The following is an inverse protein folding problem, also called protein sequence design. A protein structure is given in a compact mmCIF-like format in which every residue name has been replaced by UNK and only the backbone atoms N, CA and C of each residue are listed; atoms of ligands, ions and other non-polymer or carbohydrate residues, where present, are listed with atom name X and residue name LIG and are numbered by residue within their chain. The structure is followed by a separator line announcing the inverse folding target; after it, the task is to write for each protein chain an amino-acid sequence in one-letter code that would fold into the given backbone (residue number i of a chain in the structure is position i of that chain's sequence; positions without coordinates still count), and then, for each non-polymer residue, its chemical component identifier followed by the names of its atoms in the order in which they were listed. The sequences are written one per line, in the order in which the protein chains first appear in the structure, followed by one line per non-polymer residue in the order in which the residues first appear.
data_IF_341458946687
#
_entry.id   IF_341458946687
#
_cell.length_a   1.000
_cell.length_b   1.000
_cell.length_c   1.000
_cell.angle_alpha   90.00
_cell.angle_beta   90.00
_cell.angle_gamma   90.00
#
_symmetry.space_group_name_H-M   'P 1'
#
loop_
_entity.id
_entity.type
_entity.pdbx_description
1 polymer ?
#
# COMPACT_ATOMS: atom_id res chain seq x y z
N UNK A 1 -11.66 -41.38 2.02
CA UNK A 1 -11.70 -40.46 2.95
C UNK A 1 -12.86 -40.50 3.93
N UNK A 2 -12.95 -41.49 5.07
CA UNK A 2 -14.64 -41.50 5.48
C UNK A 2 -15.20 -40.31 5.58
N UNK A 3 -16.64 -40.58 5.65
CA UNK A 3 -17.25 -39.33 5.93
C UNK A 3 -17.35 -38.59 7.07
N UNK A 4 -17.37 -37.35 7.28
CA UNK A 4 -17.31 -36.89 9.05
C UNK A 4 -18.67 -37.16 9.84
N UNK A 5 -18.78 -37.67 11.30
CA UNK A 5 -19.44 -37.36 11.79
C UNK A 5 -20.44 -35.92 12.29
N UNK A 6 -19.17 -34.98 12.45
CA UNK A 6 -19.22 -33.59 12.69
C UNK A 6 -19.89 -33.01 11.82
N UNK A 7 -20.69 -31.82 11.43
CA UNK A 7 -21.28 -30.81 10.94
C UNK A 7 -20.53 -29.55 11.42
N UNK A 8 -19.44 -29.59 10.53
CA UNK A 8 -18.35 -27.90 10.99
C UNK A 8 -18.76 -26.72 10.00
N UNK A 9 -19.59 -26.00 10.02
CA UNK A 9 -19.94 -24.81 8.68
C UNK A 9 -18.63 -23.71 8.78
N UNK A 10 -18.26 -23.68 7.46
CA UNK A 10 -16.97 -22.15 7.32
C UNK A 10 -17.99 -21.27 7.45
N UNK A 11 -16.76 -19.95 8.09
CA UNK A 11 -17.25 -18.46 7.99
C UNK A 11 -17.05 -17.94 6.87
N UNK A 12 -17.90 -16.69 6.70
CA UNK A 12 -18.14 -16.43 5.53
C UNK A 12 -16.78 -15.80 4.84
N UNK A 13 -16.43 -16.13 3.87
CA UNK A 13 -14.37 -15.26 3.21
C UNK A 13 -13.53 -15.80 4.19
N UNK A 14 -13.95 -17.30 4.59
CA UNK A 14 -12.51 -17.99 5.09
C UNK A 14 -11.89 -18.63 4.25
N UNK A 15 -10.60 -18.74 4.53
CA UNK A 15 -9.15 -19.46 3.34
C UNK A 15 -9.79 -21.07 3.88
N UNK A 16 -9.55 -22.23 2.59
CA UNK A 16 -9.91 -22.99 2.58
C UNK A 16 -8.50 -23.40 3.58
N UNK A 17 -7.84 -23.50 3.96
CA UNK A 17 -6.89 -23.64 4.88
C UNK A 17 -7.51 -23.26 6.10
N UNK A 18 -7.31 -22.12 6.64
CA UNK A 18 -7.83 -21.87 8.07
C UNK A 18 -9.25 -23.13 8.17
N UNK A 19 -9.99 -23.00 7.26
CA UNK A 19 -11.70 -24.16 7.23
C UNK A 19 -10.49 -25.73 7.52
N UNK A 20 -9.73 -26.07 7.26
CA UNK A 20 -9.49 -27.25 7.48
C UNK A 20 -8.41 -27.39 8.67
N UNK A 21 -8.08 -26.20 9.29
CA UNK A 21 -7.40 -26.53 10.21
C UNK A 21 -8.30 -26.43 11.68
N UNK A 22 -9.57 -25.45 11.38
CA UNK A 22 -10.88 -25.78 12.07
C UNK A 22 -11.50 -27.25 12.41
N UNK A 23 -11.55 -27.38 11.14
CA UNK A 23 -12.22 -29.03 11.38
C UNK A 23 -11.02 -30.05 11.99
N UNK A 24 -10.09 -29.78 11.83
CA UNK A 24 -8.77 -30.53 12.49
C UNK A 24 -8.91 -30.27 14.05
N UNK A 25 -9.42 -29.00 14.43
CA UNK A 25 -9.36 -28.87 15.75
C UNK A 25 -10.76 -29.76 16.47
N UNK A 26 -11.93 -29.50 15.77
CA UNK A 26 -13.03 -30.08 15.74
C UNK A 26 -13.24 -31.25 16.12
N UNK A 27 -12.15 -32.13 15.43
CA UNK A 27 -11.82 -33.67 15.55
C UNK A 27 -10.76 -33.98 16.19
N UNK A 28 -10.16 -33.15 17.16
CA UNK A 28 -9.18 -33.21 18.05
C UNK A 28 -7.95 -33.68 17.18
N UNK A 29 -7.74 -33.33 15.78
CA UNK A 29 -6.23 -34.32 15.52
C UNK A 29 -5.76 -33.37 14.57
N UNK A 30 -4.33 -33.62 15.09
CA UNK A 30 -3.47 -32.71 14.70
C UNK A 30 -3.66 -32.43 13.21
N UNK A 31 -3.19 -30.74 12.55
CA UNK A 31 -2.92 -30.41 11.49
C UNK A 31 -2.88 -31.17 9.98
N UNK A 32 -1.57 -31.93 10.32
CA UNK A 32 -1.01 -32.71 10.04
C UNK A 32 -1.56 -33.97 9.64
N UNK A 33 -2.40 -34.54 10.53
CA UNK A 33 -3.17 -35.94 10.46
C UNK A 33 -4.09 -35.40 9.93
N UNK A 34 -4.62 -34.42 9.60
CA UNK A 34 -5.81 -34.03 8.67
C UNK A 34 -5.63 -34.08 7.35
N UNK A 35 -4.20 -33.17 7.24
CA UNK A 35 -3.90 -33.04 5.95
C UNK A 35 -3.67 -34.19 4.72
N UNK A 36 -3.01 -34.97 5.64
CA UNK A 36 -2.49 -36.49 5.00
C UNK A 36 -3.59 -37.06 4.29
N UNK A 37 -4.63 -36.72 4.62
CA UNK A 37 -5.84 -37.21 3.51
C UNK A 37 -5.82 -36.63 2.27
N UNK A 38 -4.74 -35.93 1.75
CA UNK A 38 -4.90 -35.17 0.52
C UNK A 38 -3.23 -35.56 -0.46
N UNK A 39 -2.85 -35.54 -1.24
CA UNK A 39 -1.73 -35.50 -2.02
C UNK A 39 -1.38 -34.50 -2.52
N UNK A 40 -0.20 -33.64 -1.61
CA UNK A 40 -0.19 -32.00 -1.78
C UNK A 40 0.64 -32.06 -2.95
N UNK A 41 1.02 -30.97 -3.41
CA UNK A 41 2.01 -30.20 -4.88
C UNK A 41 2.56 -28.68 -3.85
N UNK A 42 3.71 -28.89 -4.43
CA UNK A 42 4.35 -27.59 -3.86
C UNK A 42 4.72 -27.68 -2.30
N UNK A 43 5.04 -26.63 -2.07
CA UNK A 43 5.57 -26.74 -0.44
C UNK A 43 4.55 -25.49 0.34
N UNK A 44 4.50 -25.75 1.82
CA UNK A 44 3.31 -24.60 2.54
C UNK A 44 4.26 -23.57 2.67
N UNK A 45 3.38 -22.12 2.15
CA UNK A 45 4.45 -21.04 2.16
C UNK A 45 4.84 -20.75 2.94
N UNK A 46 6.15 -20.07 3.36
CA UNK A 46 7.17 -19.79 4.18
C UNK A 46 7.80 -18.49 4.78
N UNK A 47 7.18 -17.80 5.55
CA UNK A 47 8.44 -16.39 5.31
C UNK A 47 9.78 -16.52 5.44
N UNK A 48 10.61 -15.35 4.90
CA UNK A 48 12.08 -15.40 4.80
C UNK A 48 12.65 -15.54 6.00
N UNK A 49 12.01 -15.41 7.52
CA UNK A 49 12.90 -16.11 8.48
C UNK A 49 11.95 -17.56 8.63
N UNK A 50 11.74 -18.28 7.85
CA UNK A 50 11.67 -20.06 7.66
C UNK A 50 9.98 -20.23 8.64
N UNK A 51 9.42 -19.11 9.03
CA UNK A 51 8.04 -19.48 9.65
C UNK A 51 7.03 -19.41 8.49
N UNK A 52 5.78 -20.32 9.17
CA UNK A 52 4.97 -21.18 8.38
C UNK A 52 3.83 -19.32 8.64
N UNK A 53 3.54 -19.42 7.04
CA UNK A 53 2.51 -17.63 6.62
C UNK A 53 0.95 -18.31 6.77
N UNK A 54 0.58 -17.55 7.50
CA UNK A 54 -0.75 -17.27 8.47
C UNK A 54 -1.65 -16.89 7.25
N UNK A 55 -1.60 -16.50 5.77
CA UNK A 55 -2.06 -16.45 4.60
C UNK A 55 -1.87 -17.58 3.93
N UNK A 56 -1.32 -18.72 4.49
CA UNK A 56 -0.97 -20.07 3.20
C UNK A 56 -2.50 -20.62 2.88
N UNK A 57 -2.70 -20.61 1.78
CA UNK A 57 -3.91 -21.35 0.84
C UNK A 57 -3.81 -22.58 0.53
N UNK A 58 -4.64 -23.03 0.26
CA UNK A 58 -4.66 -24.84 -0.69
C UNK A 58 -5.84 -24.44 -1.58
N UNK A 59 -5.33 -24.98 -3.08
CA UNK A 59 -6.72 -25.41 -3.71
C UNK A 59 -6.66 -26.29 -3.59
N UNK A 60 -7.96 -27.04 -4.29
CA UNK A 60 -8.20 -28.24 -4.01
C UNK A 60 -8.99 -28.92 -5.56
N UNK A 61 -8.85 -30.16 -5.33
CA UNK A 61 -9.40 -30.64 -6.97
C UNK A 61 -10.44 -31.17 -6.55
N UNK A 62 -11.59 -31.77 -7.84
CA UNK A 62 -12.70 -31.81 -7.47
C UNK A 62 -12.64 -33.17 -6.55
N UNK A 63 -12.05 -34.14 -6.47
CA UNK A 63 -11.76 -35.00 -5.44
C UNK A 63 -11.49 -34.64 -4.19
N UNK A 64 -10.87 -33.63 -3.97
CA UNK A 64 -10.17 -33.15 -2.36
C UNK A 64 -11.72 -32.47 -2.21
N UNK A 65 -11.92 -31.64 -3.14
CA UNK A 65 -13.69 -30.96 -2.24
C UNK A 65 -14.79 -31.79 -1.86
N UNK A 66 -14.94 -32.52 -3.21
CA UNK A 66 -15.45 -33.66 -2.27
C UNK A 66 -15.39 -34.34 -1.20
N UNK A 67 -14.10 -34.38 -0.73
CA UNK A 67 -13.50 -35.07 0.47
C UNK A 67 -13.71 -33.93 1.41
N UNK A 68 -13.76 -33.20 1.62
CA UNK A 68 -13.44 -31.78 2.32
C UNK A 68 -15.54 -32.16 3.11
N UNK A 69 -15.89 -31.78 1.74
CA UNK A 69 -17.52 -31.47 1.87
C UNK A 69 -17.93 -32.81 2.55
N UNK A 70 -17.57 -34.23 2.37
CA UNK A 70 -18.03 -34.99 3.16
C UNK A 70 -17.13 -35.12 4.83
N UNK A 71 -16.26 -34.32 4.85
CA UNK A 71 -15.25 -34.92 6.30
C UNK A 71 -16.28 -33.66 7.22
N UNK A 72 -16.66 -32.20 6.21
CA UNK A 72 -17.07 -30.95 7.29
C UNK A 72 -18.75 -31.58 7.17
N UNK A 73 -19.64 -32.40 6.70
CA UNK A 73 -20.89 -32.85 6.43
C UNK A 73 -21.71 -31.34 5.72
N UNK A 74 -20.75 -30.67 4.98
CA UNK A 74 -21.17 -29.19 4.13
C UNK A 74 -21.50 -29.44 2.97
N UNK A 75 -22.75 -29.64 2.01
CA UNK A 75 -22.86 -29.97 0.80
C UNK A 75 -21.58 -28.77 0.06
N UNK A 76 -21.09 -28.78 -1.12
CA UNK A 76 -20.44 -28.39 -2.23
C UNK A 76 -20.52 -27.03 -2.09
N UNK A 77 -22.42 -26.74 -2.48
CA UNK A 77 -22.83 -25.04 -2.97
C UNK A 77 -23.22 -24.39 -1.36
N UNK A 78 -22.94 -25.08 -0.40
CA UNK A 78 -22.77 -24.22 0.35
C UNK A 78 -20.66 -23.31 1.12
N UNK A 79 -20.23 -24.61 0.83
CA UNK A 79 -18.68 -24.22 0.80
C UNK A 79 -18.47 -23.55 -0.14
N UNK A 80 -18.41 -23.30 -1.60
CA UNK A 80 -18.54 -23.02 -2.45
C UNK A 80 -19.23 -21.02 -2.62
N UNK A 81 -20.15 -21.09 -1.98
CA UNK A 81 -20.59 -20.23 -1.44
C UNK A 81 -19.49 -18.79 -0.01
N UNK A 82 -19.33 -19.59 0.82
CA UNK A 82 -18.95 -19.53 1.96
C UNK A 82 -16.95 -19.21 1.99
N UNK A 83 -16.45 -20.45 1.09
CA UNK A 83 -15.10 -20.48 0.62
C UNK A 83 -14.38 -19.55 -0.80
N UNK A 84 -13.91 -18.36 -0.78
CA UNK A 84 -13.66 -17.84 -2.03
C UNK A 84 -12.63 -18.72 -3.25
N UNK A 85 -12.09 -19.51 -2.65
CA UNK A 85 -11.14 -20.27 -2.85
C UNK A 85 -11.78 -21.64 -3.76
N UNK A 86 -12.90 -21.85 -3.53
CA UNK A 86 -13.72 -23.03 -3.75
C UNK A 86 -13.49 -23.69 -5.11
N UNK A 87 -13.92 -22.41 -6.05
CA UNK A 87 -14.14 -22.66 -7.51
C UNK A 87 -12.54 -22.75 -8.16
N UNK A 88 -11.66 -22.18 -7.50
CA UNK A 88 -10.45 -21.99 -8.49
C UNK A 88 -9.59 -23.33 -9.04
N UNK A 89 -9.37 -22.92 -9.88
CA UNK A 89 -8.30 -23.71 -10.82
C UNK A 89 -7.43 -23.72 -11.07
N UNK A 90 -6.68 -24.46 -11.14
CA UNK A 90 -5.08 -24.36 -11.82
C UNK A 90 -4.25 -25.51 -12.34
N UNK A 91 -4.03 -25.03 -13.54
CA UNK A 91 -3.20 -26.23 -14.26
C UNK A 91 -2.72 -27.32 -13.50
N UNK A 92 -1.91 -26.84 -12.95
CA UNK A 92 -1.26 -28.27 -11.73
C UNK A 92 -2.06 -29.00 -10.92
N UNK A 93 -3.15 -28.77 -11.04
CA UNK A 93 -4.60 -29.80 -10.32
C UNK A 93 -5.05 -30.41 -11.48
N UNK A 94 -4.78 -30.03 -12.99
CA UNK A 94 -5.67 -29.93 -13.73
C UNK A 94 -5.67 -31.68 -14.49
N UNK A 95 -4.72 -32.60 -13.72
CA UNK A 95 -3.92 -33.74 -14.40
C UNK A 95 -3.78 -34.52 -13.31
N UNK A 96 -4.79 -35.46 -13.01
CA UNK A 96 -4.92 -36.76 -11.94
C UNK A 96 -5.81 -37.48 -12.62
N UNK A 97 -4.93 -38.82 -13.02
CA UNK A 97 -5.94 -40.07 -13.73
C UNK A 97 -6.39 -40.85 -12.60
N UNK A 98 -6.42 -40.71 -11.26
CA UNK A 98 -6.39 -41.82 -10.51
C UNK A 98 -7.65 -41.95 -9.17
N UNK A 99 -8.39 -40.91 -9.26
CA UNK A 99 -9.48 -40.56 -8.22
C UNK A 99 -8.76 -39.69 -6.90
N UNK A 100 -7.64 -39.79 -6.64
CA UNK A 100 -7.20 -38.94 -5.51
C UNK A 100 -7.70 -38.34 -4.90
N UNK A 101 -7.80 -37.82 -3.63
CA UNK A 101 -8.08 -36.32 -3.22
C UNK A 101 -6.35 -35.53 -3.39
N UNK A 102 -6.42 -34.61 -4.23
CA UNK A 102 -5.55 -33.83 -4.09
C UNK A 102 -5.70 -32.43 -3.81
N UNK A 103 -3.93 -31.64 -3.72
CA UNK A 103 -4.55 -30.30 -3.21
C UNK A 103 -2.91 -29.65 -3.72
N UNK A 104 -2.94 -28.28 -3.59
CA UNK A 104 -1.49 -27.47 -4.20
C UNK A 104 -1.84 -26.41 -3.30
N UNK A 105 -0.39 -25.87 -2.72
CA UNK A 105 0.00 -25.10 -1.96
C UNK A 105 -0.04 -23.27 -2.39
N UNK A 106 -0.42 -22.39 -1.92
CA UNK A 106 -0.86 -21.13 -2.73
C UNK A 106 -0.52 -20.21 -1.45
N UNK A 107 -0.47 -18.99 -1.68
CA UNK A 107 -0.35 -17.37 -0.97
C UNK A 107 -1.58 -17.19 -0.91
N UNK A 108 -2.60 -17.28 -0.64
CA UNK A 108 -3.74 -16.54 -0.82
C UNK A 108 -3.81 -15.16 -0.99
N UNK A 109 -2.91 -14.06 -0.46
CA UNK A 109 -3.09 -13.17 -1.50
C UNK A 109 -3.14 -13.40 -2.98
N UNK A 110 -2.45 -14.39 -3.26
CA UNK A 110 -2.83 -14.47 -5.13
C UNK A 110 -3.31 -15.38 -5.56
N UNK A 111 -4.31 -15.83 -4.84
CA UNK A 111 -5.30 -16.80 -5.48
C UNK A 111 -6.70 -15.83 -5.77
N UNK A 112 -7.23 -15.28 -4.40
CA UNK A 112 -8.40 -14.13 -4.15
C UNK A 112 -8.53 -12.72 -3.85
N UNK A 113 -7.25 -12.74 -3.31
CA UNK A 113 -6.85 -11.13 -2.96
C UNK A 113 -6.30 -11.10 -1.57
N UNK A 114 -6.19 -9.85 -1.11
CA UNK A 114 -5.87 -9.60 0.60
C UNK A 114 -6.44 -10.87 1.57
N UNK A 115 -5.18 -11.03 2.56
CA UNK A 115 -6.07 -12.14 3.29
C UNK A 115 -5.46 -11.20 4.91
N UNK A 116 -6.59 -11.63 6.01
CA UNK A 116 -6.56 -10.66 6.79
C UNK A 116 -7.05 -11.70 7.98
N UNK A 117 -6.71 -11.69 8.96
CA UNK A 117 -7.15 -12.48 10.62
C UNK A 117 -8.79 -12.18 10.49
N UNK A 118 -9.63 -13.08 11.31
CA UNK A 118 -11.04 -12.57 11.25
C UNK A 118 -11.03 -12.33 12.70
N UNK A 119 -11.83 -11.52 13.09
CA UNK A 119 -12.34 -11.58 14.58
C UNK A 119 -12.85 -12.46 15.27
N UNK A 120 -12.17 -12.80 16.49
CA UNK A 120 -11.76 -14.39 17.11
C UNK A 120 -12.90 -14.39 18.32
N UNK A 121 -13.28 -13.35 18.58
CA UNK A 121 -14.40 -13.16 19.21
C UNK A 121 -16.13 -13.20 18.15
N UNK A 122 -16.37 -12.75 16.95
CA UNK A 122 -17.41 -13.12 16.26
C UNK A 122 -16.89 -14.70 15.85
N UNK A 123 -15.73 -15.62 15.65
CA UNK A 123 -15.74 -16.61 15.25
C UNK A 123 -16.20 -17.21 16.43
N UNK A 124 -15.77 -17.16 17.80
CA UNK A 124 -16.13 -18.08 19.29
C UNK A 124 -17.89 -17.56 19.13
N UNK A 125 -18.39 -16.79 18.86
CA UNK A 125 -19.74 -17.11 18.74
C UNK A 125 -21.01 -18.01 17.77
N UNK A 126 -20.12 -17.81 16.56
CA UNK A 126 -20.23 -18.31 15.43
C UNK A 126 -20.20 -20.14 15.79
N UNK A 127 -18.93 -20.54 16.53
CA UNK A 127 -18.21 -22.08 16.11
C UNK A 127 -18.24 -22.55 17.90
N UNK A 128 -18.49 -21.67 19.01
CA UNK A 128 -18.58 -22.21 20.22
C UNK A 128 -17.32 -22.01 20.61
N UNK A 129 -15.92 -21.99 19.90
CA UNK A 129 -14.35 -22.08 20.38
C UNK A 129 -13.20 -20.62 19.85
N UNK A 130 -12.71 -20.22 20.76
CA UNK A 130 -12.14 -19.21 20.30
C UNK A 130 -10.80 -19.91 19.67
N UNK A 131 -10.76 -19.76 17.98
CA UNK A 131 -10.19 -20.11 17.26
C UNK A 131 -9.82 -19.00 16.06
N UNK A 132 -8.36 -19.33 16.21
CA UNK A 132 -7.90 -18.14 14.86
C UNK A 132 -9.06 -18.40 13.88
N UNK A 133 -9.02 -17.47 12.80
CA UNK A 133 -9.54 -17.75 11.45
C UNK A 133 -9.01 -16.78 10.48
N UNK A 134 -8.59 -17.27 9.35
CA UNK A 134 -8.02 -16.52 8.15
C UNK A 134 -9.00 -16.28 7.06
N UNK A 135 -9.37 -14.93 6.46
CA UNK A 135 -10.43 -14.77 5.61
C UNK A 135 -9.65 -14.03 4.22
N UNK A 136 -10.23 -14.04 3.26
CA UNK A 136 -9.89 -12.82 2.31
C UNK A 136 -10.87 -11.31 2.99
N UNK A 137 -10.51 -10.55 2.81
CA UNK A 137 -10.76 -9.41 3.65
C UNK A 137 -9.86 -7.93 2.64
N UNK A 138 -10.84 -7.19 1.79
CA UNK A 138 -10.33 -5.80 1.56
C UNK A 138 -9.81 -4.63 2.63
N UNK A 139 -9.29 -3.74 2.82
CA UNK A 139 -8.50 -2.66 3.69
C UNK A 139 -9.74 -2.37 4.32
N UNK A 140 -10.84 -1.75 3.64
CA UNK A 140 -12.10 -1.22 3.84
C UNK A 140 -13.13 -2.21 4.26
N UNK A 141 -12.51 -3.76 4.88
CA UNK A 141 -14.09 -5.01 5.20
C UNK A 141 -13.05 -5.39 6.61
N UNK A 142 -11.73 -5.08 7.16
CA UNK A 142 -11.10 -5.23 8.02
C UNK A 142 -11.65 -4.68 9.57
N UNK A 143 -12.34 -4.03 9.59
CA UNK A 143 -13.04 -3.09 10.75
C UNK A 143 -14.26 -4.35 11.53
N UNK A 144 -13.83 -5.12 12.69
CA UNK A 144 -15.09 -5.31 13.19
C UNK A 144 -15.66 -4.43 13.95
N UNK A 145 -16.70 -3.97 13.30
CA UNK A 145 -17.67 -2.66 14.46
C UNK A 145 -18.31 -3.01 15.85
N UNK A 146 -18.41 -4.71 15.40
CA UNK A 146 -18.86 -4.57 16.38
C UNK A 146 -18.28 -5.50 18.39
N UNK A 147 -17.29 -5.67 17.64
CA UNK A 147 -16.17 -5.88 18.58
C UNK A 147 -15.17 -4.97 18.84
N UNK A 148 -15.12 -3.60 17.82
CA UNK A 148 -14.55 -2.61 18.02
C UNK A 148 -12.34 -3.02 17.93
N UNK A 149 -12.92 -4.15 16.55
CA UNK A 149 -10.80 -4.37 16.09
C UNK A 149 -10.69 -4.09 14.78
N UNK A 150 -9.58 -3.97 14.48
CA UNK A 150 -9.13 -4.05 13.26
C UNK A 150 -8.40 -5.38 12.97
N UNK A 151 -9.19 -6.19 11.94
CA UNK A 151 -8.11 -7.06 11.52
C UNK A 151 -6.95 -6.62 11.13
N UNK A 152 -5.62 -7.49 11.21
CA UNK A 152 -4.23 -7.15 10.99
C UNK A 152 -4.00 -8.17 9.49
N UNK A 153 -3.37 -7.58 9.02
CA UNK A 153 -2.77 -8.51 7.83
C UNK A 153 -2.40 -9.86 7.90
N UNK A 154 -2.69 -11.52 7.19
CA UNK A 154 -2.41 -12.46 7.63
C UNK A 154 -0.67 -12.90 6.85
N UNK A 155 -0.60 -11.89 5.74
CA UNK A 155 0.92 -12.02 5.13
C UNK A 155 2.10 -11.41 5.59
N UNK A 156 1.82 -10.79 6.77
CA UNK A 156 2.86 -9.76 7.48
C UNK A 156 3.37 -11.20 9.01
N UNK A 157 4.76 -10.97 8.71
CA UNK A 157 5.28 -11.87 9.77
C UNK A 157 5.15 -10.83 11.14
N UNK A 158 4.12 -10.54 11.81
CA UNK A 158 3.98 -10.24 13.22
C UNK A 158 2.70 -11.05 13.75
N UNK A 159 3.08 -11.46 15.43
CA UNK A 159 2.23 -11.70 15.95
C UNK A 159 1.09 -11.31 16.59
N UNK A 160 0.31 -9.92 16.16
CA UNK A 160 -0.92 -9.11 16.11
C UNK A 160 -2.07 -10.01 15.52
N UNK A 161 -3.06 -10.21 15.81
CA UNK A 161 -3.98 -10.81 14.97
C UNK A 161 -4.89 -9.47 14.37
N UNK A 162 -5.19 -8.45 15.74
CA UNK A 162 -5.37 -7.47 15.83
C UNK A 162 -5.48 -6.42 16.23
N UNK A 163 -5.93 -4.93 15.83
CA UNK A 163 -5.84 -3.83 16.88
C UNK A 163 -6.92 -3.64 17.38
N UNK A 164 -6.98 -2.75 18.88
CA UNK A 164 -8.10 -2.50 19.29
C UNK A 164 -8.60 -0.66 19.23
N UNK A 165 -9.57 -0.82 18.47
CA UNK A 165 -9.98 0.47 17.77
C UNK A 165 -11.20 0.87 18.83
N UNK A 166 -11.38 0.61 19.66
CA UNK A 166 -12.97 0.34 20.21
C UNK A 166 -12.84 1.82 21.14
N UNK A 167 -11.80 2.49 21.46
CA UNK A 167 -11.38 4.21 21.65
C UNK A 167 -11.39 5.01 20.56
N UNK A 168 -11.33 4.45 19.68
CA UNK A 168 -11.25 5.24 18.30
C UNK A 168 -12.81 5.86 17.28
N UNK A 169 -13.47 6.08 18.07
CA UNK A 169 -14.76 6.31 17.02
C UNK A 169 -14.95 6.82 15.87
N UNK A 170 -14.26 7.27 15.39
CA UNK A 170 -14.16 7.36 13.89
C UNK A 170 -13.65 6.45 13.10
N UNK A 171 -13.05 5.27 13.09
CA UNK A 171 -12.76 3.98 12.68
C UNK A 171 -14.06 3.65 12.25
N UNK A 172 -14.92 3.33 13.73
CA UNK A 172 -16.11 3.08 13.36
C UNK A 172 -17.59 3.72 12.71
N UNK A 173 -17.00 5.39 12.71
CA UNK A 173 -18.04 6.06 11.88
C UNK A 173 -17.74 5.90 10.49
N UNK A 174 -16.47 5.74 10.10
CA UNK A 174 -15.72 5.69 8.83
C UNK A 174 -16.05 4.27 8.52
N UNK A 175 -16.01 3.48 8.79
CA UNK A 175 -17.00 2.11 8.45
C UNK A 175 -18.37 2.12 8.03
N UNK A 176 -18.84 2.91 8.45
CA UNK A 176 -20.59 3.38 8.29
C UNK A 176 -20.96 4.21 7.04
N UNK A 177 -20.23 4.92 7.37
CA UNK A 177 -19.78 5.63 6.07
C UNK A 177 -19.25 5.38 4.40
N UNK A 178 -18.26 4.28 4.58
CA UNK A 178 -17.84 4.05 3.31
C UNK A 178 -18.74 3.07 2.79
N UNK A 179 -20.55 2.35 3.02
CA UNK A 179 -21.43 1.96 2.45
C UNK A 179 -21.65 2.89 1.73
N UNK A 180 -22.04 3.89 2.51
CA UNK A 180 -22.52 5.21 1.20
C UNK A 180 -21.70 5.73 0.09
N UNK A 181 -20.25 5.86 0.57
CA UNK A 181 -19.20 5.83 -0.51
C UNK A 181 -19.45 4.87 -1.81
N UNK A 182 -19.63 3.49 -1.15
CA UNK A 182 -19.91 2.26 -2.35
C UNK A 182 -21.11 2.46 -3.00
N UNK A 183 -22.36 3.07 -2.83
CA UNK A 183 -23.40 3.00 -3.38
C UNK A 183 -23.15 4.30 -3.90
N UNK A 184 -22.42 5.53 -3.58
CA UNK A 184 -22.36 6.87 -5.15
C UNK A 184 -20.94 6.15 -5.92
N UNK A 185 -19.86 5.15 -5.40
CA UNK A 185 -19.07 4.78 -6.91
C UNK A 185 -20.34 3.93 -7.72
N UNK A 186 -20.94 3.05 -7.39
CA UNK A 186 -21.55 2.63 -8.26
C UNK A 186 -22.48 3.22 -9.17
N UNK A 187 -23.54 4.23 -8.96
CA UNK A 187 -24.01 5.23 -9.37
C UNK A 187 -23.04 5.65 -10.36
N UNK A 188 -22.07 6.31 -10.11
CA UNK A 188 -21.26 6.84 -10.70
C UNK A 188 -20.22 5.85 -11.99
N UNK A 189 -20.94 4.36 -11.88
CA UNK A 189 -20.39 3.48 -13.12
C UNK A 189 -18.63 3.40 -12.56
N UNK A 190 -18.44 3.34 -10.94
CA UNK A 190 -16.93 3.33 -11.26
C UNK A 190 -16.79 2.20 -9.95
N UNK A 191 -15.62 1.21 -9.84
CA UNK A 191 -15.30 0.27 -8.98
C UNK A 191 -15.32 0.80 -7.77
N UNK A 192 -15.36 0.62 -6.56
CA UNK A 192 -15.41 1.02 -5.20
C UNK A 192 -14.05 0.74 -4.54
N UNK A 193 -13.06 -0.12 -5.25
CA UNK A 193 -11.88 -0.65 -4.73
C UNK A 193 -11.10 0.23 -5.57
N UNK A 194 -11.30 0.79 -7.06
CA UNK A 194 -10.32 1.99 -7.38
C UNK A 194 -10.38 3.20 -7.01
N UNK A 195 -11.18 3.41 -6.77
CA UNK A 195 -11.70 4.75 -5.94
C UNK A 195 -11.09 4.50 -4.15
N UNK A 196 -11.11 3.79 -3.06
CA UNK A 196 -10.65 3.14 -2.11
C UNK A 196 -9.24 3.45 -2.64
N UNK A 197 -8.50 2.47 -3.72
CA UNK A 197 -7.05 2.61 -3.75
C UNK A 197 -6.30 4.02 -3.92
N UNK A 198 -6.96 5.03 -5.15
CA UNK A 198 -6.48 6.59 -5.27
C UNK A 198 -6.49 7.14 -3.56
N UNK A 199 -7.55 6.95 -2.95
CA UNK A 199 -7.72 7.63 -1.92
C UNK A 199 -6.84 7.36 -0.71
N UNK A 200 -6.47 5.77 -0.54
CA UNK A 200 -5.74 5.08 0.54
C UNK A 200 -4.32 5.40 -0.05
N UNK A 201 -3.50 5.58 -1.14
CA UNK A 201 -2.62 5.83 -1.76
C UNK A 201 -1.91 7.55 -1.67
N UNK A 202 -3.14 8.20 -1.43
CA UNK A 202 -2.85 9.74 -1.34
C UNK A 202 -2.81 9.93 0.22
N UNK A 203 -3.88 9.58 0.96
CA UNK A 203 -3.94 9.42 2.50
C UNK A 203 -2.53 8.49 3.32
N UNK A 204 -2.05 7.77 2.37
CA UNK A 204 -0.66 6.88 2.88
C UNK A 204 0.16 7.98 2.88
N UNK A 205 0.59 8.31 1.47
CA UNK A 205 1.62 9.80 1.27
C UNK A 205 1.38 10.61 2.54
N UNK A 206 0.44 10.89 2.60
CA UNK A 206 0.16 12.18 3.83
C UNK A 206 1.33 11.81 4.92
N UNK A 207 0.52 10.15 4.92
CA UNK A 207 1.20 9.27 6.18
C UNK A 207 2.41 9.36 6.72
N UNK A 208 3.12 9.49 5.72
CA UNK A 208 4.80 8.81 5.90
C UNK A 208 5.59 10.65 5.70
N UNK A 209 4.84 11.65 5.32
CA UNK A 209 5.35 12.97 5.65
C UNK A 209 4.82 13.33 7.11
N UNK A 210 3.64 12.94 7.84
CA UNK A 210 3.14 13.51 9.08
C UNK A 210 3.39 14.35 10.09
N UNK A 211 4.31 13.18 10.56
CA UNK A 211 5.44 13.31 11.44
C UNK A 211 6.49 14.66 11.84
N UNK A 212 6.28 15.36 10.70
CA UNK A 212 7.56 15.96 10.25
C UNK A 212 6.59 17.52 10.59
N UNK A 213 5.13 17.38 10.00
CA UNK A 213 4.39 18.04 10.26
C UNK A 213 3.44 18.63 11.85
N UNK A 214 4.04 19.99 12.29
CA UNK A 214 3.81 20.56 13.55
C UNK A 214 2.31 20.48 13.82
N UNK A 215 1.42 21.07 13.38
CA UNK A 215 0.15 20.83 13.32
C UNK A 215 -0.82 19.47 12.61
N UNK A 216 -0.03 18.66 13.33
CA UNK A 216 -0.64 17.22 12.77
C UNK A 216 -0.91 16.12 14.46
N UNK A 217 -1.51 16.22 15.13
CA UNK A 217 -1.70 15.75 16.33
C UNK A 217 -2.37 14.85 16.31
N UNK A 218 -3.26 14.61 15.24
CA UNK A 218 -4.51 12.97 15.18
C UNK A 218 -4.04 12.15 14.80
N UNK A 219 -3.21 11.95 14.06
CA UNK A 219 -2.42 10.80 13.40
C UNK A 219 -1.46 10.06 14.63
N UNK A 220 -0.83 10.91 15.37
CA UNK A 220 -0.02 10.48 16.53
C UNK A 220 -0.74 9.98 17.66
N UNK A 221 -1.84 11.02 17.94
CA UNK A 221 -2.70 10.46 19.27
C UNK A 221 -3.22 9.13 19.57
N UNK A 222 -4.02 8.97 17.94
CA UNK A 222 -4.28 7.74 17.04
C UNK A 222 -3.85 6.64 17.07
N UNK A 223 -2.60 6.95 16.74
CA UNK A 223 -1.50 6.23 16.83
C UNK A 223 -0.73 4.87 18.35
N UNK A 224 -0.73 6.28 19.05
CA UNK A 224 -0.42 5.54 20.75
C UNK A 224 -1.78 4.95 21.19
N UNK A 225 -3.06 5.42 20.45
CA UNK A 225 -4.32 4.72 21.44
C UNK A 225 -4.08 3.25 20.61
N UNK A 226 -4.08 3.00 19.72
CA UNK A 226 -3.98 1.87 18.93
C UNK A 226 -2.82 1.06 19.57
N UNK A 227 -1.75 1.87 19.97
CA UNK A 227 -0.46 1.01 20.74
C UNK A 227 -0.95 0.44 22.24
N UNK A 228 -1.89 0.87 22.45
CA UNK A 228 -2.50 0.79 23.89
C UNK A 228 -2.41 1.83 25.12
N UNK A 229 -1.93 3.08 24.66
CA UNK A 229 -1.57 4.03 25.13
C UNK A 229 -0.18 4.99 24.80
N UNK A 230 0.90 4.51 24.51
CA UNK A 230 2.19 5.06 24.03
C UNK A 230 2.72 4.08 23.17
N UNK A 231 3.19 4.33 22.30
CA UNK A 231 3.75 3.68 21.28
C UNK A 231 5.58 3.08 21.64
N UNK A 232 6.10 4.08 22.55
CA UNK A 232 7.05 4.00 23.03
C UNK A 232 8.34 4.08 21.65
N UNK A 233 9.58 2.91 22.19
CA UNK A 233 10.83 2.86 22.00
C UNK A 233 9.91 2.17 20.30
N UNK A 234 9.38 1.41 20.26
CA UNK A 234 8.46 0.71 18.97
C UNK A 234 7.50 1.55 18.18
N UNK A 235 8.19 2.94 18.06
CA UNK A 235 6.95 3.71 17.36
C UNK A 235 7.06 3.23 15.46
N UNK A 236 8.30 3.25 14.90
CA UNK A 236 8.44 2.85 13.47
C UNK A 236 7.69 1.63 13.55
N UNK A 237 7.98 0.75 14.08
CA UNK A 237 6.73 -0.76 14.04
C UNK A 237 5.57 -0.37 14.10
N UNK A 238 5.18 0.49 14.63
CA UNK A 238 3.60 0.98 15.41
C UNK A 238 3.25 1.40 13.77
N UNK A 239 4.21 2.34 13.31
CA UNK A 239 4.01 3.06 12.49
C UNK A 239 3.40 2.43 10.75
N UNK A 240 4.28 1.30 10.93
CA UNK A 240 3.57 0.03 9.65
C UNK A 240 2.59 -0.55 10.66
N UNK A 241 2.16 -1.11 11.14
CA UNK A 241 1.66 -1.99 11.62
C UNK A 241 -0.24 -0.99 12.08
N UNK A 242 0.17 0.32 12.49
CA UNK A 242 -1.11 0.97 12.91
C UNK A 242 -1.57 1.58 11.63
N UNK A 243 -0.70 2.28 10.74
CA UNK A 243 -1.39 2.64 9.41
C UNK A 243 -2.66 2.67 9.03
N UNK A 244 -2.96 1.33 8.93
CA UNK A 244 -4.03 1.19 7.85
C UNK A 244 -5.52 1.33 8.67
N UNK A 245 -5.54 1.22 10.08
CA UNK A 245 -6.27 1.58 11.17
C UNK A 245 -6.72 3.05 11.40
N UNK A 246 -5.04 4.37 11.45
CA UNK A 246 -5.27 5.02 11.92
C UNK A 246 -5.69 5.97 10.94
N UNK A 247 -5.25 6.07 9.70
CA UNK A 247 -5.36 6.31 8.43
C UNK A 247 -7.06 6.12 7.40
N UNK A 248 -7.34 5.15 8.01
CA UNK A 248 -9.03 4.29 7.91
C UNK A 248 -9.98 5.76 7.40
N UNK A 249 -9.98 6.25 9.06
CA UNK A 249 -11.14 7.87 8.47
C UNK A 249 -11.13 8.42 7.74
N UNK A 250 -9.52 8.92 6.95
CA UNK A 250 -9.54 10.11 6.27
C UNK A 250 -9.14 9.40 4.94
N UNK A 251 -8.78 8.16 4.97
CA UNK A 251 -9.33 7.35 3.58
C UNK A 251 -10.91 7.38 2.69
N UNK A 252 -11.41 7.27 3.90
CA UNK A 252 -12.88 7.39 3.23
C UNK A 252 -13.74 8.57 3.38
N UNK A 253 -13.26 9.79 4.04
CA UNK A 253 -13.25 10.92 3.47
C UNK A 253 -12.93 11.39 2.41
N UNK A 254 -11.30 10.93 1.62
CA UNK A 254 -11.05 11.38 0.53
C UNK A 254 -11.47 10.86 -0.68
N UNK A 255 -11.97 9.27 -0.20
CA UNK A 255 -12.95 8.47 -1.22
C UNK A 255 -14.16 9.25 -1.72
N UNK A 256 -14.45 9.57 -0.33
CA UNK A 256 -16.02 10.51 -0.56
C UNK A 256 -15.98 11.65 -1.36
N UNK A 257 -14.89 12.45 -1.22
CA UNK A 257 -14.62 13.50 -1.65
C UNK A 257 -14.43 13.71 -3.45
N UNK A 258 -13.67 12.88 -3.44
CA UNK A 258 -13.30 12.59 -4.84
C UNK A 258 -14.04 11.81 -5.54
N UNK A 259 -15.53 11.38 -4.94
CA UNK A 259 -16.58 11.14 -5.95
C UNK A 259 -17.95 12.32 -5.97
N UNK A 260 -17.55 13.34 -5.27
CA UNK A 260 -18.46 14.38 -4.83
C UNK A 260 -18.19 15.16 -6.34
N UNK A 261 -19.08 15.27 -7.37
CA UNK A 261 -19.42 16.27 -8.24
C UNK A 261 -19.25 17.81 -8.10
N UNK A 262 -18.96 18.06 -7.08
CA UNK A 262 -19.13 19.47 -6.45
C UNK A 262 -17.52 19.43 -6.58
N UNK A 263 -16.52 18.77 -6.04
CA UNK A 263 -15.22 18.54 -5.96
C UNK A 263 -14.54 18.43 -7.03
N UNK A 264 -15.01 18.00 -8.31
CA UNK A 264 -14.87 18.69 -9.84
C UNK A 264 -15.13 19.23 -10.24
N UNK A 265 -16.27 20.19 -10.09
CA UNK A 265 -16.34 21.75 -10.45
C UNK A 265 -15.08 22.50 -9.94
N UNK A 266 -15.10 22.70 -8.58
CA UNK A 266 -13.56 23.35 -7.86
C UNK A 266 -12.52 22.75 -8.66
N UNK A 267 -11.94 21.72 -9.00
CA UNK A 267 -10.70 21.81 -9.77
C UNK A 267 -11.07 22.35 -11.09
N UNK A 268 -12.21 22.42 -11.78
CA UNK A 268 -12.30 22.99 -13.07
C UNK A 268 -12.36 24.34 -13.27
N UNK A 269 -12.66 24.91 -11.40
CA UNK A 269 -12.74 26.24 -11.55
C UNK A 269 -11.50 27.02 -11.05
N UNK A 270 -10.61 26.29 -10.26
CA UNK A 270 -9.33 26.55 -10.12
C UNK A 270 -8.32 26.29 -10.70
N UNK A 271 -8.67 25.70 -12.10
CA UNK A 271 -7.75 25.37 -13.21
C UNK A 271 -7.90 26.75 -14.69
N UNK A 272 -9.19 27.57 -14.03
CA UNK A 272 -9.46 28.23 -15.12
C UNK A 272 -9.53 28.33 -16.40
N UNK A 273 -9.56 26.83 -16.93
CA UNK A 273 -9.58 25.94 -18.53
C UNK A 273 -8.02 26.09 -19.00
N UNK A 274 -7.34 26.36 -18.37
CA UNK A 274 -5.81 26.40 -19.77
C UNK A 274 -4.60 26.56 -18.53
N UNK A 275 -4.02 26.45 -17.26
CA UNK A 275 -2.78 26.63 -16.64
C UNK A 275 -2.53 25.65 -15.87
N UNK A 276 -1.05 25.35 -14.86
CA UNK A 276 -1.11 24.98 -13.87
C UNK A 276 -1.72 24.81 -12.79
N UNK A 277 -2.73 23.83 -11.74
CA UNK A 277 -3.18 24.23 -10.65
C UNK A 277 -2.52 25.01 -9.43
N UNK A 278 -3.50 26.36 -8.81
CA UNK A 278 -3.05 26.63 -8.13
C UNK A 278 -2.91 25.98 -6.64
N UNK A 279 -1.48 26.55 -5.98
CA UNK A 279 -1.34 25.80 -4.72
C UNK A 279 -2.48 25.87 -3.82
N UNK A 280 -3.33 26.74 -3.67
CA UNK A 280 -3.97 27.85 -2.97
C UNK A 280 -5.37 27.76 -3.26
N UNK A 281 -5.71 26.46 -4.54
CA UNK A 281 -7.13 26.27 -4.56
C UNK A 281 -8.64 25.99 -3.87
N UNK A 282 -9.82 26.39 -4.38
CA UNK A 282 -10.74 26.47 -3.50
C UNK A 282 -10.86 24.45 -3.60
N UNK A 283 -10.12 23.79 -4.09
CA UNK A 283 -10.35 22.29 -4.07
C UNK A 283 -9.60 21.92 -2.38
N UNK A 284 -8.46 22.45 -2.30
CA UNK A 284 -7.24 22.19 -1.52
C UNK A 284 -7.64 22.21 -0.13
N UNK A 285 -8.78 23.77 0.06
CA UNK A 285 -9.06 24.21 1.41
C UNK A 285 -10.16 23.47 1.44
N UNK A 286 -11.31 22.87 0.16
CA UNK A 286 -12.39 21.84 0.87
C UNK A 286 -12.21 20.95 0.84
N UNK A 287 -10.73 20.08 0.78
CA UNK A 287 -10.48 18.78 0.87
C UNK A 287 -9.82 18.84 2.14
N UNK A 288 -9.36 19.74 3.02
CA UNK A 288 -8.52 20.27 4.12
C UNK A 288 -9.86 19.74 5.61
N UNK A 289 -11.24 20.61 4.70
CA UNK A 289 -12.42 20.73 5.84
C UNK A 289 -12.72 19.49 6.02
N UNK A 290 -13.22 18.81 4.24
CA UNK A 290 -13.94 16.91 4.75
C UNK A 290 -12.38 15.91 4.83
N UNK A 291 -11.74 16.50 5.56
CA UNK A 291 -10.52 15.76 6.37
C UNK A 291 -10.61 16.34 7.97
N UNK A 292 -11.24 17.13 8.25
CA UNK A 292 -10.94 17.58 9.38
C UNK A 292 -10.12 18.61 9.50
N UNK A 293 -9.44 18.73 8.56
CA UNK A 293 -7.75 19.23 8.41
C UNK A 293 -7.42 20.50 7.62
N UNK A 294 -7.95 20.95 8.07
CA UNK A 294 -8.08 23.04 7.17
C UNK A 294 -6.72 23.09 6.77
N UNK A 295 -5.75 23.10 7.53
CA UNK A 295 -4.25 23.43 7.65
C UNK A 295 -3.68 22.78 6.36
N UNK A 296 -4.33 21.05 5.62
CA UNK A 296 -3.75 20.59 5.11
C UNK A 296 -3.70 20.84 3.69
N UNK A 297 -4.71 21.80 3.51
CA UNK A 297 -4.83 22.18 1.95
C UNK A 297 -4.02 23.09 1.32
N UNK A 298 -3.04 23.87 2.04
CA UNK A 298 -1.86 24.21 1.38
C UNK A 298 -0.64 23.33 1.30
N UNK A 299 -0.43 22.40 2.22
CA UNK A 299 0.48 21.23 1.91
C UNK A 299 0.39 20.40 1.03
N UNK A 300 -1.08 20.04 0.34
CA UNK A 300 -1.13 19.18 -0.51
C UNK A 300 -0.78 19.66 -1.38
N UNK A 301 -0.80 20.92 -1.85
CA UNK A 301 0.10 21.54 -3.19
C UNK A 301 1.07 21.46 -3.12
N UNK A 302 1.90 21.73 -1.95
CA UNK A 302 3.46 22.42 -1.85
C UNK A 302 4.75 21.24 -2.20
N UNK A 303 4.20 19.76 -1.77
CA UNK A 303 5.11 18.76 -1.91
C UNK A 303 4.40 17.51 -2.09
N UNK A 304 3.21 16.96 -2.37
CA UNK A 304 2.92 15.64 -1.71
C UNK A 304 1.80 15.48 -2.44
N UNK A 305 1.69 16.21 -3.72
CA UNK A 305 0.02 15.86 -4.61
C UNK A 305 0.22 15.09 -6.06
N UNK A 306 1.47 14.30 -6.04
CA UNK A 306 1.70 13.71 -7.39
C UNK A 306 0.32 13.04 -8.27
N UNK A 307 -0.15 12.39 -7.32
CA UNK A 307 -1.32 11.67 -7.25
C UNK A 307 -2.79 12.31 -7.13
N UNK A 308 -2.73 13.29 -6.55
CA UNK A 308 -4.44 13.98 -6.54
C UNK A 308 -3.92 15.24 -7.40
N UNK A 309 -2.91 15.65 -7.55
CA UNK A 309 -2.59 16.35 -9.13
C UNK A 309 -2.97 15.77 -10.23
N UNK A 310 -2.96 14.44 -10.53
CA UNK A 310 -3.02 13.81 -11.54
C UNK A 310 -3.96 13.16 -11.95
N UNK A 311 -4.95 13.00 -11.06
CA UNK A 311 -6.12 12.94 -10.41
C UNK A 311 -7.58 14.35 -10.83
N UNK A 312 -6.75 15.76 -10.54
CA UNK A 312 -7.12 17.01 -11.14
C UNK A 312 -6.78 17.29 -12.52
N UNK A 313 -6.28 16.61 -13.04
CA UNK A 313 -5.28 17.09 -14.46
C UNK A 313 -6.51 15.92 -15.11
N UNK A 314 -6.55 14.95 -14.66
CA UNK A 314 -7.81 13.83 -15.59
C UNK A 314 -8.67 14.18 -15.13
N UNK A 315 -9.60 14.94 -14.65
CA UNK A 315 -11.03 15.81 -14.45
C UNK A 315 -10.90 16.87 -15.75
N UNK A 316 -9.93 17.94 -15.77
CA UNK A 316 -9.93 19.09 -16.65
C UNK A 316 -9.82 18.31 -18.14
N UNK A 317 -8.76 17.42 -18.51
CA UNK A 317 -8.79 16.35 -19.63
C UNK A 317 -10.30 16.14 -20.05
N UNK A 318 -11.00 15.08 -19.31
CA UNK A 318 -11.97 14.93 -19.51
C UNK A 318 -12.83 15.44 -19.73
N UNK A 319 -13.35 16.79 -19.03
CA UNK A 319 -14.02 18.46 -19.26
C UNK A 319 -13.97 18.52 -20.56
N UNK A 320 -12.15 19.08 -21.26
CA UNK A 320 -12.02 19.49 -22.68
C UNK A 320 -12.78 18.64 -23.31
N UNK A 321 -12.58 17.01 -23.46
CA UNK A 321 -13.07 16.60 -24.64
C UNK A 321 -13.86 15.26 -24.13
N UNK A 322 -15.59 15.88 -24.15
CA UNK A 322 -16.35 15.30 -23.85
C UNK A 322 -16.47 13.18 -24.23
N UNK A 323 -15.74 12.87 -25.03
CA UNK A 323 -15.23 11.57 -25.75
C UNK A 323 -14.78 10.42 -24.46
N UNK A 324 -14.41 10.65 -23.75
CA UNK A 324 -13.06 10.39 -23.03
C UNK A 324 -14.39 9.11 -22.27
N UNK A 325 -14.23 8.14 -22.27
CA UNK A 325 -14.86 7.34 -21.12
C UNK A 325 -13.89 7.14 -20.16
N UNK A 326 -14.28 7.73 -18.63
CA UNK A 326 -13.90 7.36 -17.26
C UNK A 326 -14.15 6.14 -17.28
N UNK A 327 -12.72 5.46 -16.61
CA UNK A 327 -13.17 4.05 -15.95
C UNK A 327 -12.06 3.01 -15.87
N UNK A 328 -12.53 1.44 -15.95
CA UNK A 328 -11.57 0.80 -15.68
C UNK A 328 -11.12 -0.25 -17.42
N UNK A 329 -11.98 0.64 -18.16
CA UNK A 329 -11.79 0.54 -19.58
C UNK A 329 -10.61 1.75 -20.57
N UNK A 330 -10.65 2.59 -19.86
CA UNK A 330 -10.16 4.12 -20.54
C UNK A 330 -9.03 3.60 -20.68
N UNK A 331 -8.10 4.55 -21.77
CA UNK A 331 -6.09 4.40 -21.57
C UNK A 331 -6.14 4.78 -20.53
N UNK A 332 -4.85 4.27 -20.12
CA UNK A 332 -4.00 4.54 -18.62
C UNK A 332 -3.74 5.82 -18.26
N UNK A 333 -4.32 6.93 -19.35
CA UNK A 333 -3.95 8.60 -19.15
C UNK A 333 -5.18 9.28 -18.57
N UNK A 334 -6.02 8.51 -18.94
CA UNK A 334 -7.72 8.63 -18.92
C UNK A 334 -8.56 8.17 -18.29
N UNK A 335 -7.95 6.99 -17.35
CA UNK A 335 -8.34 6.93 -16.36
C UNK A 335 -8.42 7.41 -15.21
N UNK A 336 -9.55 7.97 -14.71
CA UNK A 336 -9.49 9.08 -13.34
C UNK A 336 -9.00 8.25 -11.81
N UNK A 337 -9.19 6.69 -11.90
CA UNK A 337 -8.63 6.12 -10.31
C UNK A 337 -7.71 5.53 -11.03
N UNK A 338 -6.66 5.65 -11.68
CA UNK A 338 -5.53 4.41 -11.92
C UNK A 338 -4.58 5.07 -11.09
N UNK A 339 -3.97 4.45 -10.29
CA UNK A 339 -2.69 4.83 -9.30
C UNK A 339 -1.44 3.75 -9.76
N UNK A 340 -0.65 4.54 -10.54
CA UNK A 340 0.62 4.18 -10.98
C UNK A 340 1.12 3.26 -10.26
N UNK A 341 1.98 2.04 -9.94
CA UNK A 341 3.18 1.69 -9.30
C UNK A 341 3.54 2.19 -8.24
N UNK A 342 4.47 2.73 -8.46
CA UNK A 342 5.45 4.19 -8.21
C UNK A 342 5.09 4.73 -6.88
N UNK A 343 3.70 4.82 -6.89
CA UNK A 343 2.37 5.50 -6.74
C UNK A 343 2.02 4.53 -4.98
N UNK A 344 1.34 3.14 -5.38
CA UNK A 344 1.08 2.28 -4.46
C UNK A 344 1.90 2.09 -3.21
N UNK A 345 1.11 2.67 -2.16
CA UNK A 345 1.44 2.41 -0.90
C UNK A 345 2.55 1.05 -0.49
N UNK A 346 3.28 0.55 0.21
CA UNK A 346 4.21 -0.55 0.74
C UNK A 346 3.37 -0.99 1.87
N UNK A 347 3.33 -2.53 1.63
CA UNK A 347 2.74 -3.44 2.52
C UNK A 347 2.98 -3.38 3.26
N UNK A 348 1.91 -3.90 4.97
CA UNK A 348 2.86 -4.10 6.05
C UNK A 348 3.56 -5.11 6.15
N UNK A 349 3.51 -5.99 5.41
CA UNK A 349 4.54 -7.24 5.32
C UNK A 349 6.31 -6.38 4.90
N UNK A 350 5.75 -5.40 3.68
CA UNK A 350 6.97 -5.10 3.18
C UNK A 350 7.92 -4.18 3.86
N UNK A 351 6.96 -2.91 4.70
CA UNK A 351 7.32 -2.14 5.86
C UNK A 351 7.76 -2.73 7.23
N UNK A 352 7.67 -3.87 7.65
CA UNK A 352 8.10 -4.37 8.57
C UNK A 352 9.33 -5.13 8.32
N UNK A 353 9.79 -5.63 7.59
CA UNK A 353 10.50 -6.09 6.61
C UNK A 353 12.15 -5.09 6.69
N UNK A 354 11.54 -4.15 5.99
CA UNK A 354 12.32 -2.62 6.29
C UNK A 354 12.83 -2.45 7.69
N UNK A 355 12.14 -2.36 8.65
CA UNK A 355 12.32 -1.96 9.83
C UNK A 355 13.20 -3.09 10.76
N UNK A 356 12.65 -4.40 10.50
CA UNK A 356 13.61 -5.32 10.80
C UNK A 356 15.07 -5.24 10.13
N UNK A 357 15.02 -4.95 9.11
CA UNK A 357 16.66 -4.69 8.73
C UNK A 357 17.03 -3.84 9.62
N UNK A 358 16.55 -2.51 9.26
CA UNK A 358 17.11 -1.56 10.14
C UNK A 358 17.10 -1.77 11.70
N UNK A 359 16.72 -2.88 12.45
CA UNK A 359 16.82 -3.24 13.64
C UNK A 359 18.17 -4.16 13.73
N UNK A 360 18.48 -4.87 12.75
CA UNK A 360 19.43 -5.86 12.89
C UNK A 360 20.95 -5.34 12.07
N UNK A 361 20.84 -4.03 11.73
CA UNK A 361 21.55 -3.35 11.37
C UNK A 361 22.06 -1.95 11.18
N UNK A 362 21.89 -1.18 12.30
CA UNK A 362 21.41 0.26 12.84
C UNK A 362 22.41 1.26 11.73
N UNK A 363 22.17 1.89 11.14
CA UNK A 363 23.20 2.58 10.40
C UNK A 363 23.43 1.71 8.69
N UNK A 364 22.85 0.76 8.75
CA UNK A 364 23.87 -0.10 7.07
C UNK A 364 22.33 0.09 5.89
N UNK A 365 21.96 1.57 5.95
CA UNK A 365 21.13 2.02 5.32
C UNK A 365 19.89 1.55 5.31
N UNK A 366 18.84 2.52 5.71
CA UNK A 366 17.56 2.57 5.41
C UNK A 366 17.82 2.49 3.78
N UNK A 367 16.33 1.19 3.25
CA UNK A 367 16.61 1.77 1.72
C UNK A 367 16.27 2.65 1.15
N UNK A 368 17.01 3.55 0.38
CA UNK A 368 16.75 4.43 -0.26
C UNK A 368 15.26 4.82 -0.97
N UNK A 369 14.90 3.74 -1.42
CA UNK A 369 13.36 4.11 -2.02
C UNK A 369 12.26 4.16 -0.36
N UNK A 370 12.38 3.30 0.32
CA UNK A 370 11.58 3.62 1.10
C UNK A 370 11.53 5.05 2.07
N UNK A 371 13.08 5.93 2.41
CA UNK A 371 13.01 7.06 3.00
C UNK A 371 13.38 8.36 1.68
N UNK A 372 13.76 8.26 0.83
CA UNK A 372 13.55 9.34 0.33
C UNK A 372 12.31 8.85 -0.86
N UNK A 373 11.90 10.01 -0.72
CA UNK A 373 10.49 10.60 -1.83
C UNK A 373 10.37 10.02 -3.05
N UNK A 374 9.91 9.92 -3.34
CA UNK A 374 9.84 8.91 -4.95
C UNK A 374 9.66 10.55 -5.97
N UNK A 375 9.92 11.77 -5.83
CA UNK A 375 10.07 12.70 -6.13
C UNK A 375 11.61 13.23 -6.35
N UNK A 376 11.85 13.17 -5.56
CA UNK A 376 13.28 13.73 -5.30
C UNK A 376 14.10 11.96 -5.73
N UNK A 377 13.50 11.01 -5.40
CA UNK A 377 14.50 9.52 -6.56
C UNK A 377 14.23 10.10 -7.83
N UNK A 378 13.02 10.75 -8.14
CA UNK A 378 12.92 10.92 -9.91
C UNK A 378 13.87 11.98 -10.02
N UNK A 379 13.86 13.23 -9.50
CA UNK A 379 14.62 14.46 -9.81
C UNK A 379 16.51 13.78 -10.40
N UNK A 380 16.53 13.34 -9.29
CA UNK A 380 17.64 12.77 -8.80
C UNK A 380 18.59 11.65 -10.08
N UNK A 381 17.34 10.83 -10.62
CA UNK A 381 17.04 9.92 -11.79
C UNK A 381 17.27 10.68 -12.72
N UNK A 382 16.56 11.67 -13.05
CA UNK A 382 16.65 12.43 -14.52
C UNK A 382 18.11 13.25 -14.73
N UNK A 383 17.96 14.51 -13.63
CA UNK A 383 20.04 14.81 -13.27
C UNK A 383 20.60 13.82 -13.95
N UNK A 384 20.51 12.71 -13.16
CA UNK A 384 21.71 11.41 -13.98
C UNK A 384 21.30 11.23 -15.30
N UNK A 385 20.20 11.38 -15.47
CA UNK A 385 19.83 10.42 -17.09
C UNK A 385 20.42 11.52 -18.66
N UNK A 386 19.79 13.06 -17.47
CA UNK A 386 20.45 14.08 -18.61
C UNK A 386 21.53 14.31 -18.49
N UNK A 387 22.45 14.05 -18.02
CA UNK A 387 24.23 14.27 -17.73
C UNK A 387 24.49 13.29 -18.93
N UNK A 388 24.11 11.90 -18.59
CA UNK A 388 24.28 10.54 -19.22
C UNK A 388 24.19 11.12 -20.73
N UNK A 389 23.01 11.43 -21.22
CA UNK A 389 22.77 11.97 -22.14
C UNK A 389 23.44 12.71 -22.94
N UNK A 390 24.16 14.07 -22.23
CA UNK A 390 25.02 14.49 -22.42
C UNK A 390 26.42 14.46 -23.11
N UNK A 391 26.75 13.33 -21.77
CA UNK A 391 27.95 12.63 -21.96
C UNK A 391 28.21 11.81 -23.42
N UNK A 392 27.16 10.97 -23.78
CA UNK A 392 26.87 10.27 -24.70
C UNK A 392 27.01 11.35 -26.16
N UNK A 393 26.24 12.37 -26.01
CA UNK A 393 26.14 13.62 -27.19
C UNK A 393 27.71 14.26 -27.49
N UNK A 394 28.35 14.20 -26.44
CA UNK A 394 29.95 14.66 -26.76
C UNK A 394 30.95 13.54 -27.18
N UNK A 395 30.37 12.10 -27.06
CA UNK A 395 31.23 11.29 -27.74
C UNK A 395 30.75 10.73 -28.94
N UNK A 396 29.85 11.51 -29.36
CA UNK A 396 29.06 11.59 -30.82
C UNK A 396 29.61 12.79 -31.71
N UNK A 397 30.23 13.97 -31.31
CA UNK A 397 30.22 15.17 -31.67
C UNK A 397 31.61 15.16 -31.97
N UNK A 398 32.41 14.47 -32.68
CA UNK A 398 33.98 14.43 -32.73
C UNK A 398 34.49 14.84 -34.88
N UNK A 399 33.28 15.55 -35.30
CA UNK A 399 33.48 16.13 -36.57
C UNK A 399 32.77 17.43 -36.79
N UNK A 400 33.75 17.94 -37.40
CA UNK A 400 33.98 19.54 -37.34
C UNK A 400 35.48 20.43 -37.51
N UNK A 401 35.11 21.22 -37.31
CA UNK A 401 36.23 22.33 -37.14
C UNK A 401 36.72 22.56 -35.63
N UNK A 402 38.21 22.25 -35.77
CA UNK A 402 38.58 22.04 -34.35
C UNK A 402 38.28 23.03 -33.34
N UNK A 403 38.61 24.30 -33.60
CA UNK A 403 37.87 25.09 -32.59
C UNK A 403 36.49 25.29 -33.15
N UNK A 404 35.77 24.96 -33.26
CA UNK A 404 34.16 24.34 -32.80
C UNK A 404 33.96 23.16 -32.05
N UNK A 405 34.54 22.21 -32.37
CA UNK A 405 34.48 21.11 -32.16
C UNK A 405 34.94 21.10 -30.50
N UNK A 406 35.85 22.17 -29.90
CA UNK A 406 36.97 21.69 -28.77
C UNK A 406 35.61 22.93 -27.87
N UNK A 407 35.18 23.55 -28.40
CA UNK A 407 34.21 24.65 -27.41
C UNK A 407 33.19 23.87 -27.40
N UNK A 408 32.27 22.86 -28.59
CA UNK A 408 31.51 22.66 -28.10
C UNK A 408 31.42 21.51 -26.84
N UNK A 409 32.68 20.49 -27.46
CA UNK A 409 33.06 19.42 -26.04
C UNK A 409 33.36 20.22 -24.70
N UNK A 410 34.10 21.48 -24.52
CA UNK A 410 34.25 22.19 -22.72
C UNK A 410 32.63 23.10 -22.75
N UNK A 411 31.88 23.09 -23.40
CA UNK A 411 30.67 23.66 -23.06
C UNK A 411 29.63 22.20 -22.95
N UNK A 412 29.86 21.35 -23.43
CA UNK A 412 29.08 20.01 -22.54
C UNK A 412 29.40 19.81 -22.07
N UNK A 413 30.88 19.36 -21.48
CA UNK A 413 32.13 19.08 -20.43
C UNK A 413 30.86 20.11 -19.18
N UNK A 414 31.06 20.83 -19.42
CA UNK A 414 30.40 22.40 -18.74
C UNK A 414 29.35 21.97 -17.73
N UNK A 415 28.31 21.84 -18.50
CA UNK A 415 26.96 20.94 -17.88
C UNK A 415 26.93 19.67 -17.61
N UNK A 416 27.46 19.41 -18.45
CA UNK A 416 27.71 17.44 -17.38
C UNK A 416 28.07 17.64 -16.31
N UNK A 417 28.74 18.53 -15.71
CA UNK A 417 29.50 18.31 -14.55
C UNK A 417 28.31 19.65 -13.89
N UNK A 418 27.81 20.17 -14.22
CA UNK A 418 26.56 21.29 -13.71
C UNK A 418 25.38 20.35 -12.92
N UNK A 419 25.36 19.28 -13.80
CA UNK A 419 24.20 18.45 -13.63
C UNK A 419 24.72 17.12 -12.10
N UNK A 420 25.62 16.90 -12.50
CA UNK A 420 26.24 16.02 -11.22
C UNK A 420 26.75 16.55 -10.38
N UNK A 421 26.98 17.78 -10.19
CA UNK A 421 27.03 18.29 -9.31
C UNK A 421 25.36 18.54 -8.48
N UNK A 422 24.79 19.42 -9.03
CA UNK A 422 23.43 19.09 -8.83
C UNK A 422 22.82 18.00 -7.99
N UNK A 423 22.71 16.83 -8.92
CA UNK A 423 22.40 15.13 -8.22
C UNK A 423 22.94 15.15 -6.94
N UNK A 424 24.37 15.61 -6.88
CA UNK A 424 25.40 14.99 -5.92
C UNK A 424 24.61 15.52 -4.27
N UNK A 425 24.06 17.04 -4.43
CA UNK A 425 24.01 18.13 -3.27
C UNK A 425 22.60 17.27 -3.42
N UNK A 426 21.54 16.94 -3.95
CA UNK A 426 20.11 16.21 -4.00
C UNK A 426 20.31 14.95 -3.01
N UNK A 427 21.44 14.25 -3.69
CA UNK A 427 21.19 13.14 -3.09
C UNK A 427 21.86 13.01 -1.48
N UNK A 428 22.99 14.16 -1.32
CA UNK A 428 23.36 14.48 0.14
C UNK A 428 22.00 14.85 0.91
N UNK A 429 21.50 15.93 0.52
CA UNK A 429 20.48 16.21 1.05
C UNK A 429 19.28 15.15 1.60
N UNK A 430 18.93 14.09 0.79
CA UNK A 430 18.15 13.53 0.99
C UNK A 430 18.77 12.27 1.66
N UNK A 431 19.92 11.99 1.87
CA UNK A 431 20.59 11.15 3.25
C UNK A 431 20.61 11.49 4.66
N UNK A 432 20.75 12.72 4.36
CA UNK A 432 20.88 13.34 6.10
C UNK A 432 19.40 14.15 6.51
N UNK A 433 18.38 13.66 5.28
CA UNK A 433 16.79 13.74 5.64
C UNK A 433 16.64 12.57 6.55
N UNK A 434 17.14 11.77 5.57
CA UNK A 434 17.03 9.98 5.78
C UNK A 434 17.42 9.84 7.26
N UNK A 435 18.24 10.37 8.06
CA UNK A 435 18.68 10.54 9.53
C UNK A 435 20.50 9.75 9.40
N UNK A 436 20.71 9.94 7.90
CA UNK A 436 22.56 9.61 8.26
C UNK A 436 23.25 10.75 9.09
N UNK A 437 23.97 10.47 9.50
CA UNK A 437 24.83 11.44 10.15
C UNK A 437 26.04 12.22 9.44
N UNK A 438 25.62 13.56 9.42
CA UNK A 438 26.78 14.13 8.28
C UNK A 438 28.06 14.24 7.99
N UNK A 439 28.09 13.61 8.77
CA UNK A 439 29.96 13.12 8.73
C UNK A 439 30.29 12.39 8.28
N UNK A 440 29.13 11.00 8.12
CA UNK A 440 29.33 10.13 7.20
C UNK A 440 28.79 10.48 5.57
N UNK A 441 27.72 11.55 5.55
CA UNK A 441 27.42 11.83 4.18
C UNK A 441 28.62 12.58 3.50
N UNK A 442 29.51 13.73 4.38
CA UNK A 442 30.56 13.91 3.65
C UNK A 442 31.97 13.42 3.21
N UNK A 443 31.84 12.08 4.25
CA UNK A 443 32.98 11.35 4.00
C UNK A 443 32.41 10.38 2.48
N UNK A 444 31.39 10.54 2.11
CA UNK A 444 30.84 9.95 1.06
C UNK A 444 31.41 10.40 -0.10
N UNK A 445 30.44 11.75 -0.03
CA UNK A 445 30.87 12.78 -1.12
C UNK A 445 32.28 13.17 -1.20
N UNK A 446 33.33 12.85 -0.42
CA UNK A 446 34.58 13.65 -0.53
C UNK A 446 35.05 14.92 -0.10
N UNK A 447 33.85 15.28 0.51
CA UNK A 447 33.95 16.90 0.69
C UNK A 447 34.01 16.73 2.67
N UNK A 448 34.74 18.19 3.42
CA UNK A 448 34.83 18.36 4.32
C UNK A 448 33.49 18.60 4.79
N UNK A 449 33.22 18.33 6.30
CA UNK A 449 32.35 18.41 6.85
C UNK A 449 31.99 20.13 6.99
N UNK A 450 32.34 21.17 6.95
CA UNK A 450 32.29 22.62 6.87
C UNK A 450 31.82 22.79 5.03
N UNK A 451 31.97 22.46 4.17
CA UNK A 451 31.93 22.31 2.98
C UNK A 451 30.42 21.69 2.26
N UNK A 452 29.96 20.31 3.44
CA UNK A 452 28.91 19.44 3.14
C UNK A 452 28.16 20.26 3.59
N UNK A 453 28.15 21.27 5.02
CA UNK A 453 27.31 22.02 5.82
C UNK A 453 27.19 23.12 4.87
N UNK A 454 28.28 23.65 4.28
CA UNK A 454 28.13 25.31 3.11
C UNK A 454 26.67 24.32 1.93
N UNK A 455 27.05 23.50 1.50
CA UNK A 455 26.20 22.70 0.45
C UNK A 455 24.77 22.45 0.73
N UNK A 456 24.45 22.12 2.50
CA UNK A 456 22.92 22.12 2.87
C UNK A 456 22.30 22.90 3.38
N UNK A 457 23.40 24.09 3.86
CA UNK A 457 22.60 25.32 3.92
C UNK A 457 22.28 26.42 2.43
N UNK A 458 22.92 26.17 1.62
CA UNK A 458 22.39 26.98 -0.14
C UNK A 458 21.73 26.32 -0.63
N UNK A 459 20.84 24.83 -0.45
CA UNK A 459 19.62 24.19 -0.79
C UNK A 459 18.61 24.62 0.00
N UNK A 460 18.62 25.05 1.21
CA UNK A 460 17.92 26.14 2.48
C UNK A 460 17.73 27.24 2.03
N UNK A 461 18.25 27.55 1.13
CA UNK A 461 18.29 29.13 0.77
C UNK A 461 17.48 28.96 -0.73
N UNK A 462 17.19 28.15 -1.16
CA UNK A 462 16.35 28.13 -2.67
C UNK A 462 14.83 27.49 -2.11
N UNK A 463 14.71 27.06 -0.85
CA UNK A 463 13.51 26.54 -0.61
C UNK A 463 12.85 28.11 0.24
N UNK A 464 13.61 28.57 0.89
CA UNK A 464 13.18 30.16 1.31
C UNK A 464 13.03 31.12 0.25
N UNK A 465 13.22 31.15 -0.55
CA UNK A 465 12.41 32.30 -1.59
C UNK A 465 11.15 31.97 -2.35
N UNK A 466 10.31 30.48 -1.95
CA UNK A 466 9.09 30.57 -2.28
C UNK A 466 8.03 30.44 -0.63
N UNK A 467 9.04 30.01 0.09
CA UNK A 467 8.26 31.03 1.52
C UNK A 467 7.39 32.26 1.70
#
# INVERSE_FOLDING_TARGET
MVPGVLRVSPVCGETTLSFLCRIADRYGLEEKALLSGWRWRGHRPRHEGGGLRADAEVLLDAAGRRALSGLCGVGEKALARALPSWGRQDPQLAAGQDGAARGLWRVGGAVVGPVAFGCRLCATRRTGAAVCVVRYAQRWERVCVRHGRWALDADADQPLEYLDVRGIAEVGAAQRRWWGVVRRAVRAGVDAGEVFGLAYAVVARWWEGAYGWEREEIWPRRLHQVAGGNAGADLEWWRVVGRDAVIFPEVVAVADALLDPVMAELVWADSGGARPLGVDGAFGRRLGERVGRGWLGPLIAVDHGGLLLAWMGTVVRLRRHPGGQPGPFARFEENLWWVRQEHQPSTMAAGLRVVSRERKAPGSGTNWRAVVPAEQRFTITNLLGEAEEQLQQLHGAQVGRTAEVARHLLEGLSRGTDLLDQALERVMVAAVNAGVPLEEVARWARLSEEEAEEVLRSDRGTDNQYR
#
